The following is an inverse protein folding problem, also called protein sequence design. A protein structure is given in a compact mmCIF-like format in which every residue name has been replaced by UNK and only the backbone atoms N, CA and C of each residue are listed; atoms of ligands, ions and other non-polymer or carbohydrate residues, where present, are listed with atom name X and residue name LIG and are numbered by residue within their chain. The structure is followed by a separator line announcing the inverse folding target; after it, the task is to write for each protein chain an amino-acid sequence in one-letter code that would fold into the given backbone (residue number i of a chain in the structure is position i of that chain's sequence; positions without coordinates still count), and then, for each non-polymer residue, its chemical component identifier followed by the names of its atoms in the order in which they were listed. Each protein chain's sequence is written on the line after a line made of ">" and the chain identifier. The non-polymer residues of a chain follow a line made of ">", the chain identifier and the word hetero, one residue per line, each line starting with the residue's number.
data_IF_118962378920
#
_entry.id   IF_118962378920
#
_cell.length_a   1.000
_cell.length_b   1.000
_cell.length_c   1.000
_cell.angle_alpha   90.00
_cell.angle_beta   90.00
_cell.angle_gamma   90.00
#
_symmetry.space_group_name_H-M   'P 1'
#
loop_
_entity.id
_entity.type
_entity.pdbx_description
1 polymer ?
#
# COMPACT_ATOMS: atom_id res chain seq x y z
N UNK A 1 -39.34 7.87 9.81
CA UNK A 1 -38.27 6.83 8.67
C UNK A 1 -37.84 8.15 8.19
N UNK A 2 -36.59 8.25 8.88
CA UNK A 2 -35.62 9.25 7.73
C UNK A 2 -34.65 8.55 7.01
N UNK A 3 -34.26 8.75 6.11
CA UNK A 3 -33.54 8.13 5.24
C UNK A 3 -32.50 8.57 5.38
N UNK A 4 -31.59 7.34 5.97
CA UNK A 4 -30.26 7.44 6.53
C UNK A 4 -28.83 7.19 5.70
N UNK A 5 -29.36 7.27 4.32
CA UNK A 5 -28.43 6.83 2.98
C UNK A 5 -27.73 8.24 2.74
N UNK A 6 -27.86 9.50 3.12
CA UNK A 6 -27.10 10.77 2.56
C UNK A 6 -26.36 11.46 3.68
N UNK A 7 -25.56 10.30 4.33
CA UNK A 7 -24.42 10.65 5.35
C UNK A 7 -22.74 11.28 4.01
N UNK A 8 -22.78 12.75 4.37
CA UNK A 8 -21.76 13.27 3.84
C UNK A 8 -20.49 12.56 4.02
N UNK A 9 -19.44 12.78 2.74
CA UNK A 9 -18.52 11.62 2.75
C UNK A 9 -17.62 12.40 2.32
N UNK A 10 -16.28 12.19 3.22
CA UNK A 10 -15.07 12.95 2.72
C UNK A 10 -14.13 12.06 2.52
N UNK A 11 -12.97 12.20 1.06
CA UNK A 11 -11.93 11.80 0.78
C UNK A 11 -10.68 11.87 2.22
N UNK A 12 -10.01 10.95 2.64
CA UNK A 12 -8.82 10.58 3.56
C UNK A 12 -8.15 12.37 3.49
N UNK A 13 -7.48 12.06 2.42
CA UNK A 13 -7.10 13.74 2.50
C UNK A 13 -7.90 14.93 3.03
N UNK A 14 -9.09 15.06 2.37
CA UNK A 14 -9.51 16.44 3.12
C UNK A 14 -10.09 15.94 4.42
N UNK A 15 -10.43 14.57 5.14
CA UNK A 15 -10.80 14.62 6.55
C UNK A 15 -9.42 14.95 7.12
N UNK A 16 -8.29 14.93 7.21
CA UNK A 16 -7.26 15.14 7.41
C UNK A 16 -6.69 16.94 7.79
N UNK A 17 -7.24 17.56 6.32
CA UNK A 17 -6.84 18.98 6.48
C UNK A 17 -8.29 19.39 6.99
N UNK A 18 -9.48 18.77 6.59
CA UNK A 18 -10.83 19.98 7.85
C UNK A 18 -11.19 19.08 8.78
N UNK A 19 -10.18 19.12 9.43
CA UNK A 19 -10.64 17.65 10.59
C UNK A 19 -11.74 18.35 11.76
N UNK A 20 -11.74 19.26 11.55
CA UNK A 20 -12.65 20.28 12.75
C UNK A 20 -14.01 20.34 12.21
N UNK A 21 -13.98 20.57 10.86
CA UNK A 21 -15.37 20.31 9.79
C UNK A 21 -16.20 19.12 10.25
N UNK A 22 -14.83 18.27 9.87
CA UNK A 22 -15.31 16.82 9.91
C UNK A 22 -16.06 16.42 11.27
N UNK A 23 -15.57 16.69 12.46
CA UNK A 23 -15.92 16.74 13.63
C UNK A 23 -17.65 17.24 13.93
N UNK A 24 -17.44 18.73 13.37
CA UNK A 24 -18.67 19.53 13.62
C UNK A 24 -20.14 18.57 12.98
N UNK A 25 -19.73 17.66 11.49
CA UNK A 25 -20.59 17.17 11.00
C UNK A 25 -21.28 16.04 11.62
N UNK A 26 -19.77 15.19 11.98
CA UNK A 26 -19.91 14.03 12.73
C UNK A 26 -20.76 14.18 13.96
N UNK A 27 -21.03 15.23 14.87
CA UNK A 27 -21.91 15.84 16.21
C UNK A 27 -23.44 15.83 15.72
N UNK A 28 -23.96 15.58 14.45
CA UNK A 28 -25.12 15.51 13.92
C UNK A 28 -25.56 14.22 13.43
N UNK A 29 -24.94 13.54 12.89
CA UNK A 29 -25.00 12.48 12.42
C UNK A 29 -23.56 11.73 11.95
N UNK A 30 -23.42 10.17 11.18
CA UNK A 30 -21.99 9.72 10.89
C UNK A 30 -21.90 10.07 9.72
N UNK A 31 -20.57 10.39 9.59
CA UNK A 31 -19.42 11.21 8.81
C UNK A 31 -18.55 10.22 8.01
N UNK A 32 -18.81 9.68 6.43
CA UNK A 32 -17.96 8.74 6.03
C UNK A 32 -16.73 9.12 5.52
N UNK A 33 -15.44 8.37 5.97
CA UNK A 33 -14.35 8.88 5.39
C UNK A 33 -13.78 7.75 4.37
N UNK A 34 -13.62 8.33 2.91
CA UNK A 34 -13.14 7.60 1.99
C UNK A 34 -11.84 7.56 1.21
N UNK A 35 -11.30 6.66 1.46
CA UNK A 35 -9.82 6.38 0.62
C UNK A 35 -9.87 5.48 -0.76
N UNK A 36 -9.97 6.23 -1.88
CA UNK A 36 -9.35 5.72 -3.36
C UNK A 36 -11.09 4.71 -3.48
N UNK A 37 -12.05 6.19 -3.58
CA UNK A 37 -13.43 5.19 -4.10
C UNK A 37 -14.24 4.73 -3.19
N UNK A 38 -13.63 4.36 -1.83
CA UNK A 38 -14.23 3.52 -0.70
C UNK A 38 -14.00 3.66 0.26
N UNK A 39 -15.76 4.09 1.64
CA UNK A 39 -15.50 4.25 2.33
C UNK A 39 -14.75 3.50 3.44
N UNK A 40 -14.10 4.08 4.18
CA UNK A 40 -12.96 2.89 5.04
C UNK A 40 -13.31 3.10 6.36
N UNK A 41 -13.66 4.47 6.93
CA UNK A 41 -14.57 4.41 8.17
C UNK A 41 -15.69 5.70 8.22
N UNK A 42 -16.01 5.34 9.34
CA UNK A 42 -17.02 6.29 9.97
C UNK A 42 -16.91 7.46 11.10
N UNK A 43 -17.13 8.60 11.06
CA UNK A 43 -16.80 9.09 12.37
C UNK A 43 -17.88 9.67 12.80
N UNK A 44 -18.69 9.40 14.15
CA UNK A 44 -19.95 9.12 14.53
C UNK A 44 -19.83 9.65 16.15
N UNK A 45 -20.84 10.79 16.40
CA UNK A 45 -21.67 11.06 17.94
C UNK A 45 -21.08 9.65 18.91
N UNK A 46 -20.37 10.04 20.49
CA UNK A 46 -20.44 8.98 20.87
C UNK A 46 -22.04 8.84 21.56
N UNK A 47 -22.35 6.87 21.63
CA UNK A 47 -23.73 7.05 21.75
C UNK A 47 -24.58 6.55 20.51
N UNK A 48 -23.87 6.69 19.27
CA UNK A 48 -24.32 6.32 18.86
C UNK A 48 -24.35 4.95 18.02
N UNK A 49 -25.04 3.90 18.21
CA UNK A 49 -24.88 2.11 17.17
C UNK A 49 -25.14 1.79 16.02
N UNK A 50 -25.54 2.46 15.17
CA UNK A 50 -25.98 2.42 13.93
C UNK A 50 -25.07 3.13 13.08
N UNK A 51 -24.01 2.29 12.85
CA UNK A 51 -23.19 2.96 11.95
C UNK A 51 -23.32 2.12 10.70
N UNK A 52 -23.23 2.70 9.57
CA UNK A 52 -24.08 2.26 8.39
C UNK A 52 -23.63 0.68 8.29
N UNK A 53 -23.82 -0.16 8.29
CA UNK A 53 -22.78 -1.83 8.22
C UNK A 53 -22.14 -2.02 6.23
N UNK A 54 -20.97 -1.54 6.67
CA UNK A 54 -20.19 -2.41 5.56
C UNK A 54 -20.27 -3.59 5.24
N UNK A 55 -20.95 -3.72 4.11
CA UNK A 55 -21.36 -4.98 3.85
C UNK A 55 -20.05 -5.79 4.16
N UNK A 56 -20.71 -6.62 5.46
CA UNK A 56 -19.49 -8.06 5.92
C UNK A 56 -18.51 -8.57 4.73
N UNK A 57 -19.62 -9.00 3.76
CA UNK A 57 -19.01 -9.73 2.65
C UNK A 57 -18.48 -8.99 1.69
N UNK A 58 -18.09 -7.64 1.39
CA UNK A 58 -17.21 -7.03 0.75
C UNK A 58 -16.16 -6.83 1.73
N UNK A 59 -16.26 -6.39 2.93
CA UNK A 59 -15.17 -6.52 3.71
C UNK A 59 -14.23 -7.86 3.69
N UNK A 60 -14.88 -8.81 3.30
CA UNK A 60 -14.44 -10.00 3.66
C UNK A 60 -13.38 -10.22 1.91
N UNK A 61 -14.23 -10.00 1.07
CA UNK A 61 -13.73 -9.91 -0.54
C UNK A 61 -12.86 -9.01 -0.83
N UNK A 62 -12.79 -7.73 -0.12
CA UNK A 62 -11.55 -7.23 -0.04
C UNK A 62 -10.23 -7.25 0.20
N UNK A 63 -10.24 -8.22 1.93
CA UNK A 63 -9.15 -8.64 2.31
C UNK A 63 -8.70 -9.95 1.50
N UNK A 64 -9.83 -10.72 0.97
CA UNK A 64 -9.44 -11.59 0.09
C UNK A 64 -8.96 -11.23 -0.89
N UNK A 65 -9.06 -10.37 -1.71
CA UNK A 65 -8.37 -9.38 -3.40
C UNK A 65 -6.86 -8.85 -2.77
N UNK A 66 -6.70 -8.43 -1.40
CA UNK A 66 -5.58 -7.90 -0.92
C UNK A 66 -4.77 -8.89 -0.75
N UNK A 67 -5.54 -9.72 -0.46
CA UNK A 67 -4.32 -11.15 -0.05
C UNK A 67 -3.74 -11.81 -1.57
N UNK A 68 -4.50 -12.01 -2.25
CA UNK A 68 -4.12 -12.40 -3.58
C UNK A 68 -3.54 -11.31 -4.05
N UNK A 69 -3.67 -10.26 -3.81
CA UNK A 69 -2.83 -8.82 -4.81
C UNK A 69 -1.10 -9.96 -4.40
N UNK A 70 -1.24 -9.47 -2.34
CA UNK A 70 0.06 -9.28 -2.16
C UNK A 70 0.82 -10.61 -2.01
N UNK A 71 -0.28 -11.48 -2.33
CA UNK A 71 0.12 -13.08 -2.98
C UNK A 71 1.43 -13.11 -4.09
N UNK A 72 0.37 -12.39 -5.33
CA UNK A 72 1.10 -12.48 -6.65
C UNK A 72 2.18 -11.38 -6.45
N UNK A 73 2.37 -10.29 -5.89
CA UNK A 73 3.07 -9.34 -6.13
C UNK A 73 4.51 -10.21 -5.48
N UNK A 74 4.62 -10.97 -4.27
CA UNK A 74 5.30 -11.24 -3.40
C UNK A 74 6.19 -12.41 -4.22
N UNK A 75 4.96 -13.57 -5.11
CA UNK A 75 6.10 -14.38 -6.03
C UNK A 75 6.72 -13.91 -6.94
N UNK A 76 5.99 -12.50 -8.26
CA UNK A 76 6.40 -12.03 -9.12
C UNK A 76 8.22 -11.07 -8.62
N UNK A 77 8.34 -11.06 -7.25
CA UNK A 77 9.50 -10.50 -7.42
C UNK A 77 10.19 -11.30 -6.63
N UNK A 78 9.68 -12.50 -6.10
CA UNK A 78 11.01 -13.55 -5.79
C UNK A 78 11.52 -14.68 -6.90
N UNK A 79 10.81 -14.39 -8.05
CA UNK A 79 10.55 -15.15 -9.18
C UNK A 79 11.47 -14.22 -10.44
N UNK A 80 11.86 -12.64 -9.75
CA UNK A 80 12.48 -11.76 -10.63
C UNK A 80 14.14 -11.57 -10.01
N UNK A 81 14.10 -11.69 -8.50
CA UNK A 81 15.09 -11.98 -7.89
C UNK A 81 15.91 -12.86 -8.23
N UNK A 82 15.28 -13.97 -8.20
CA UNK A 82 16.01 -14.96 -8.72
C UNK A 82 16.92 -15.00 -10.55
N UNK A 83 16.02 -14.33 -10.98
CA UNK A 83 16.77 -14.02 -12.68
C UNK A 83 17.12 -12.83 -12.71
N UNK A 84 17.81 -12.13 -11.90
CA UNK A 84 17.63 -10.42 -12.53
C UNK A 84 19.16 -10.91 -12.92
N UNK A 85 19.80 -9.82 -14.19
CA UNK A 85 21.07 -9.91 -14.45
C UNK A 85 21.31 -8.86 -13.88
N UNK A 86 22.85 -8.65 -13.95
CA UNK A 86 23.43 -7.35 -13.47
C UNK A 86 23.24 -6.06 -13.70
N UNK A 87 22.97 -5.80 -14.54
CA UNK A 87 22.59 -4.71 -15.53
C UNK A 87 21.04 -4.30 -14.09
N UNK A 88 20.20 -5.27 -14.29
CA UNK A 88 19.02 -5.10 -13.55
C UNK A 88 19.18 -4.86 -12.30
N UNK A 89 20.69 -5.43 -11.55
CA UNK A 89 20.72 -4.77 -9.86
C UNK A 89 21.15 -3.80 -10.17
N UNK A 90 22.22 -3.36 -11.16
CA UNK A 90 21.92 -1.69 -11.23
C UNK A 90 21.08 -0.82 -11.49
N UNK A 91 20.15 -1.09 -12.34
CA UNK A 91 19.03 0.05 -12.85
C UNK A 91 18.38 0.08 -11.22
N UNK A 92 18.14 -1.12 -10.63
CA UNK A 92 17.63 -1.00 -9.20
C UNK A 92 18.28 -0.08 -8.11
N UNK A 93 19.64 -0.57 -7.94
CA UNK A 93 20.35 0.60 -7.41
C UNK A 93 20.14 2.07 -8.11
N UNK A 94 20.19 2.56 -9.06
CA UNK A 94 19.72 3.91 -9.79
C UNK A 94 18.80 4.56 -9.27
N UNK A 95 17.71 3.26 -9.12
CA UNK A 95 16.77 3.80 -8.79
C UNK A 95 15.93 4.32 -7.32
N UNK A 96 17.11 3.38 -6.13
CA UNK A 96 17.31 3.55 -5.11
C UNK A 96 18.04 4.87 -4.72
N UNK A 97 19.37 5.66 -5.50
CA UNK A 97 19.93 6.85 -5.44
C UNK A 97 18.98 7.69 -5.57
N UNK A 98 18.57 7.43 -6.97
CA UNK A 98 17.21 8.46 -7.41
C UNK A 98 16.44 8.93 -6.04
N UNK A 99 15.90 7.88 -5.33
CA UNK A 99 14.88 7.97 -4.32
C UNK A 99 15.48 8.34 -3.04
N UNK A 100 16.85 8.75 -2.49
CA UNK A 100 17.21 9.20 -1.36
C UNK A 100 17.27 10.85 -2.24
N UNK A 101 18.16 10.81 -3.80
CA UNK A 101 17.87 11.98 -3.47
C UNK A 101 17.28 13.27 -3.75
N UNK A 102 16.27 12.80 -4.27
CA UNK A 102 14.69 13.36 -3.99
C UNK A 102 14.12 13.38 -2.94
N UNK A 103 14.60 12.47 -1.94
CA UNK A 103 14.17 12.38 -0.56
C UNK A 103 12.54 11.81 -0.52
N UNK A 104 12.21 11.14 -1.25
CA UNK A 104 11.18 10.11 -1.50
C UNK A 104 10.73 9.28 -0.36
N UNK A 105 11.92 8.81 0.37
CA UNK A 105 11.56 7.38 1.69
C UNK A 105 12.54 8.56 2.24
N UNK A 106 12.46 7.62 3.64
CA UNK A 106 12.71 7.40 4.62
C UNK A 106 14.77 6.93 4.72
N UNK A 107 15.55 7.36 5.40
CA UNK A 107 17.01 6.96 5.56
C UNK A 107 16.95 5.36 5.48
N UNK A 108 16.38 5.33 6.56
CA UNK A 108 16.67 3.53 7.19
C UNK A 108 15.83 2.99 6.09
N UNK A 109 14.72 3.02 5.13
CA UNK A 109 14.56 2.41 4.11
C UNK A 109 15.18 2.58 2.72
N UNK A 110 15.72 3.80 2.46
CA UNK A 110 17.02 3.52 1.43
C UNK A 110 18.24 2.42 1.91
N UNK A 111 18.59 2.91 3.18
CA UNK A 111 19.70 1.47 3.44
C UNK A 111 19.10 -0.52 3.60
N UNK A 112 17.54 -0.69 3.70
CA UNK A 112 17.49 -1.50 4.00
C UNK A 112 17.24 -1.52 2.72
N UNK A 113 16.88 -1.65 1.39
CA UNK A 113 17.17 -1.38 0.19
C UNK A 113 18.63 -1.45 -0.39
N UNK A 114 19.43 -0.70 0.02
CA UNK A 114 21.18 -1.17 0.04
C UNK A 114 21.53 -2.06 -0.10
N UNK A 115 21.06 -2.61 1.28
CA UNK A 115 21.64 -3.76 2.26
C UNK A 115 21.17 -5.18 0.98
N UNK A 116 19.77 -5.08 0.93
CA UNK A 116 19.23 -6.29 -0.04
C UNK A 116 20.20 -6.44 -1.42
N UNK A 117 20.01 -5.52 -2.05
CA UNK A 117 20.61 -5.11 -3.16
C UNK A 117 22.40 -5.50 -3.17
N UNK A 118 22.89 -5.49 -1.71
CA UNK A 118 24.08 -5.86 -1.89
C UNK A 118 24.39 -7.60 -1.96
N UNK A 119 23.34 -7.94 -1.19
CA UNK A 119 23.23 -9.94 -1.34
C UNK A 119 23.44 -10.38 -2.35
N UNK A 120 24.53 -11.60 -2.26
CA UNK A 120 23.68 -12.26 -3.67
C UNK A 120 22.38 -12.51 -3.75
N UNK A 121 21.84 -13.00 -5.25
CA UNK A 121 20.97 -13.25 -5.75
C UNK A 121 20.01 -14.00 -5.20
N UNK A 122 20.54 -15.32 -5.10
CA UNK A 122 20.01 -16.28 -3.85
C UNK A 122 19.66 -15.86 -2.56
N UNK A 123 20.14 -15.39 -1.74
CA UNK A 123 19.85 -14.81 -0.87
C UNK A 123 19.10 -13.87 -0.55
N UNK A 124 19.20 -12.92 -2.24
CA UNK A 124 18.07 -11.71 -1.85
C UNK A 124 16.77 -12.23 -2.21
N UNK A 125 16.68 -13.65 -3.36
CA UNK A 125 15.15 -14.41 -3.37
C UNK A 125 15.07 -14.77 -2.22
N UNK A 126 16.09 -15.56 -1.30
CA UNK A 126 15.17 -16.16 0.03
C UNK A 126 14.47 -15.08 1.47
N UNK A 127 15.72 -14.05 0.90
CA UNK A 127 15.28 -12.48 1.88
C UNK A 127 13.73 -12.45 1.49
N UNK A 128 13.63 -11.99 0.38
CA UNK A 128 12.22 -11.80 -0.16
C UNK A 128 10.68 -12.74 -0.44
N UNK A 129 11.41 -14.09 -0.43
CA UNK A 129 10.50 -14.91 0.39
C UNK A 129 9.96 -15.20 1.70
N UNK A 130 10.35 -14.83 2.39
CA UNK A 130 10.26 -14.64 4.45
C UNK A 130 8.68 -13.98 4.09
N UNK A 131 7.71 -14.09 4.85
CA UNK A 131 6.03 -13.86 5.60
C UNK A 131 6.20 -13.00 6.35
N UNK A 132 7.46 -11.75 6.25
CA UNK A 132 7.20 -10.42 7.43
C UNK A 132 6.79 -9.55 7.27
N UNK A 133 6.63 -8.77 8.13
CA UNK A 133 5.99 -7.22 7.81
C UNK A 133 7.07 -6.50 7.18
N UNK A 134 8.39 -6.69 8.01
CA UNK A 134 9.15 -5.72 6.80
C UNK A 134 9.38 -6.09 5.30
N UNK A 135 9.75 -7.47 5.07
CA UNK A 135 9.22 -7.80 3.64
C UNK A 135 7.96 -7.52 2.60
N UNK A 136 6.82 -7.59 3.53
CA UNK A 136 5.85 -6.91 3.06
C UNK A 136 5.37 -5.62 3.07
N UNK A 137 6.15 -4.78 3.59
CA UNK A 137 6.32 -3.48 3.31
C UNK A 137 7.16 -2.74 2.22
N UNK A 138 8.76 -3.74 2.12
CA UNK A 138 9.23 -3.55 0.76
C UNK A 138 8.90 -4.09 -0.39
N UNK A 139 8.02 -5.02 -0.38
CA UNK A 139 7.64 -4.96 -1.57
C UNK A 139 6.61 -4.11 -1.89
N UNK A 140 5.70 -3.75 -1.08
CA UNK A 140 4.96 -2.60 -1.49
C UNK A 140 4.95 -1.42 -2.61
N UNK A 141 6.50 -0.81 -1.93
CA UNK A 141 7.35 0.15 -2.63
C UNK A 141 8.44 -0.31 -3.01
N UNK A 142 8.76 -0.94 -4.27
CA UNK A 142 10.07 -1.42 -4.36
C UNK A 142 10.74 -1.47 -6.00
N UNK A 143 12.24 -1.05 -5.71
CA UNK A 143 13.15 -0.49 -6.75
C UNK A 143 12.61 -1.41 -8.16
N UNK A 144 11.96 -2.83 -7.69
CA UNK A 144 12.14 -3.49 -8.83
C UNK A 144 11.02 -3.75 -9.46
N UNK A 145 9.74 -3.27 -9.22
CA UNK A 145 8.36 -2.84 -9.49
C UNK A 145 8.37 -2.83 -11.06
N UNK A 146 8.82 -1.13 -11.30
CA UNK A 146 9.35 -1.13 -12.70
C UNK A 146 10.01 -2.24 -13.67
N UNK A 147 11.20 -2.58 -13.04
CA UNK A 147 11.79 -3.73 -14.05
C UNK A 147 11.15 -4.84 -14.40
N UNK A 148 10.17 -5.43 -13.28
CA UNK A 148 9.31 -6.54 -13.13
C UNK A 148 8.48 -5.96 -14.34
N UNK A 149 8.01 -4.74 -14.24
CA UNK A 149 6.77 -4.27 -15.60
C UNK A 149 7.38 -4.49 -16.64
N UNK A 150 8.72 -4.00 -16.86
CA UNK A 150 9.25 -3.69 -18.28
C UNK A 150 9.75 -4.98 -18.69
N UNK A 151 10.14 -6.34 -18.08
CA UNK A 151 10.27 -7.61 -18.19
C UNK A 151 9.29 -8.05 -19.01
N UNK A 152 8.28 -7.92 -18.59
CA UNK A 152 6.95 -8.27 -18.84
C UNK A 152 6.20 -8.17 -20.68
N UNK A 153 6.56 -6.50 -20.53
CA UNK A 153 6.54 -6.20 -21.73
C UNK A 153 7.35 -6.42 -23.00
N UNK A 154 8.45 -7.15 -22.73
CA UNK A 154 9.74 -7.37 -24.16
C UNK A 154 10.51 -7.12 -23.98
N UNK A 155 10.39 -5.23 -23.21
CA UNK A 155 12.08 -4.07 -23.85
C UNK A 155 13.00 -4.69 -23.09
N UNK A 156 14.17 -5.19 -23.79
CA UNK A 156 15.30 -5.77 -23.34
C UNK A 156 16.32 -4.61 -24.12
#
# INVERSE_FOLDING_TARGET
>A
MDNMDDSPVYTATAAKQRFGEVLERAARGPVGIERHGRIVAYVVPPGVAAVPRTDASALLRARQLQTEKDARRRRDHVAFAGAMTRREVDQARLIVDRWEAQRLCSHCYIEAWRKLLALPRAALRDRLRKRDDVTRVLLTNSPLTPLIARRRQGFE
#
